data_IF_199566039965
#
_entry.id   IF_199566039965
#
_cell.length_a   1.000
_cell.length_b   1.000
_cell.length_c   1.000
_cell.angle_alpha   90.00
_cell.angle_beta   90.00
_cell.angle_gamma   90.00
#
_symmetry.space_group_name_H-M   'P 1'
#
loop_
_entity.id
_entity.type
_entity.pdbx_description
1 polymer ?
#
# COMPACT_ATOMS: atom_id res chain seq x y z
N UNK A 1 16.19 1.09 -19.29
CA UNK A 1 16.16 0.47 -18.64
C UNK A 1 15.94 1.09 -17.25
N UNK A 2 15.41 1.64 -16.55
CA UNK A 2 15.08 2.24 -15.40
C UNK A 2 14.39 1.35 -14.16
N UNK A 3 15.03 -0.28 -14.89
CA UNK A 3 14.35 -1.25 -13.73
C UNK A 3 14.41 -1.60 -12.01
N UNK A 4 15.88 -0.59 -12.10
CA UNK A 4 15.97 -0.71 -10.70
C UNK A 4 15.42 0.80 -10.06
N UNK A 5 14.80 1.27 -10.93
CA UNK A 5 14.42 2.45 -9.74
C UNK A 5 13.01 2.20 -8.82
N UNK A 6 12.94 2.92 -7.97
CA UNK A 6 11.77 2.99 -7.01
C UNK A 6 10.56 3.56 -7.09
N UNK A 7 9.50 3.44 -6.93
CA UNK A 7 8.47 4.42 -7.70
C UNK A 7 8.03 5.62 -7.39
N UNK A 8 8.27 6.40 -7.60
CA UNK A 8 7.76 7.94 -7.49
C UNK A 8 6.54 8.37 -6.43
N UNK A 9 6.45 8.85 -5.81
CA UNK A 9 5.34 9.77 -4.83
C UNK A 9 4.26 9.15 -6.07
N UNK A 10 4.29 10.14 -7.41
CA UNK A 10 2.78 9.79 -7.64
C UNK A 10 2.37 8.18 -8.65
N UNK A 11 3.76 7.43 -8.65
CA UNK A 11 2.98 6.14 -8.90
C UNK A 11 2.55 5.60 -7.88
N UNK A 12 3.07 6.08 -6.20
CA UNK A 12 2.64 5.20 -4.86
C UNK A 12 0.98 5.72 -4.83
N UNK A 13 0.83 7.25 -5.20
CA UNK A 13 -0.57 7.64 -5.19
C UNK A 13 -1.40 6.82 -6.06
N UNK A 14 -1.38 6.46 -7.32
CA UNK A 14 -2.10 5.95 -8.07
C UNK A 14 -1.84 3.88 -7.70
N UNK A 15 -0.88 3.96 -7.03
CA UNK A 15 -1.43 2.20 -6.67
C UNK A 15 -2.26 2.13 -4.95
N UNK A 16 -1.93 3.28 -4.45
CA UNK A 16 -3.42 3.50 -3.28
C UNK A 16 -4.47 3.53 -3.93
N UNK A 17 -4.66 4.66 -4.35
CA UNK A 17 -6.25 4.27 -5.51
C UNK A 17 -6.24 3.09 -6.09
N UNK A 18 -5.71 2.30 -6.64
CA UNK A 18 -5.61 1.32 -7.13
C UNK A 18 -6.22 -0.03 -6.30
N UNK A 19 -5.70 0.42 -4.91
CA UNK A 19 -5.91 -0.60 -3.72
C UNK A 19 -7.54 -0.57 -2.94
N UNK A 20 -7.43 0.73 -2.60
CA UNK A 20 -8.96 1.21 -2.27
C UNK A 20 -10.18 0.64 -3.35
N UNK A 21 -9.49 0.93 -4.71
CA UNK A 21 -10.66 0.24 -5.74
C UNK A 21 -11.25 -0.82 -5.72
N UNK A 22 -9.86 -1.68 -5.02
CA UNK A 22 -9.80 -3.19 -4.96
C UNK A 22 -10.41 -3.66 -3.99
N UNK A 23 -10.40 -3.08 -2.59
CA UNK A 23 -10.84 -2.62 -1.43
C UNK A 23 -12.51 -2.82 -1.75
N UNK A 24 -12.48 -1.78 -2.42
CA UNK A 24 -14.27 -1.39 -2.29
C UNK A 24 -15.01 -2.31 -2.94
N UNK A 25 -14.41 -3.32 -4.47
CA UNK A 25 -14.65 -4.33 -5.04
C UNK A 25 -15.09 -5.63 -4.33
N UNK A 26 -14.38 -5.72 -3.97
CA UNK A 26 -14.03 -6.95 -2.43
C UNK A 26 -15.25 -7.36 -1.76
N UNK A 27 -15.41 -6.13 -0.98
CA UNK A 27 -16.85 -5.52 -0.18
C UNK A 27 -17.89 -6.02 -1.33
N UNK A 28 -18.24 -5.38 -2.52
CA UNK A 28 -18.85 -5.92 -3.17
C UNK A 28 -19.61 -7.23 -3.24
N UNK A 29 -18.58 -7.50 -3.38
CA UNK A 29 -18.82 -9.15 -4.23
C UNK A 29 -18.91 -9.89 -3.09
N UNK A 30 -18.65 -9.66 -1.80
CA UNK A 30 -18.86 -10.62 -0.60
C UNK A 30 -20.39 -10.08 -0.99
N UNK A 31 -20.99 -8.59 -1.00
CA UNK A 31 -22.09 -8.72 -0.90
C UNK A 31 -23.44 -9.54 -1.99
N UNK A 32 -22.60 -9.59 -2.87
CA UNK A 32 -23.50 -10.60 -4.04
C UNK A 32 -23.03 -11.71 -3.94
N UNK A 33 -22.20 -12.37 -2.99
CA UNK A 33 -22.25 -13.90 -2.51
C UNK A 33 -21.32 -14.24 -4.45
N UNK A 34 -20.59 -13.55 -4.41
CA UNK A 34 -19.01 -13.98 -5.35
C UNK A 34 -18.31 -14.46 -4.68
N UNK A 35 -17.64 -14.05 -3.30
CA UNK A 35 -16.66 -14.49 -3.19
C UNK A 35 -17.13 -15.11 -1.63
N UNK A 36 -16.49 -15.53 -1.02
CA UNK A 36 -16.47 -16.11 1.16
C UNK A 36 -16.18 -15.26 1.57
N UNK A 37 -16.54 -15.33 2.63
CA UNK A 37 -16.24 -14.49 3.50
C UNK A 37 -14.69 -14.57 4.37
N UNK A 38 -14.18 -16.03 3.91
CA UNK A 38 -13.21 -16.37 4.00
C UNK A 38 -12.20 -15.74 3.39
N UNK A 39 -12.72 -15.50 1.52
CA UNK A 39 -11.92 -15.33 0.36
C UNK A 39 -11.81 -13.90 0.48
N UNK A 40 -12.85 -13.40 1.05
CA UNK A 40 -12.79 -11.78 0.92
C UNK A 40 -11.47 -10.97 2.14
N UNK A 41 -11.68 -11.80 3.33
CA UNK A 41 -10.85 -11.77 4.75
C UNK A 41 -9.65 -12.02 4.28
N UNK A 42 -9.09 -12.49 3.66
CA UNK A 42 -7.84 -13.46 3.16
C UNK A 42 -7.27 -11.97 1.75
N UNK A 43 -8.01 -11.75 1.21
CA UNK A 43 -7.60 -10.73 0.02
C UNK A 43 -7.67 -9.07 0.40
N UNK A 44 -8.89 -8.63 1.06
CA UNK A 44 -8.59 -7.39 2.11
C UNK A 44 -7.51 -7.40 3.17
N UNK A 45 -6.76 -8.63 3.88
CA UNK A 45 -5.62 -7.99 4.51
C UNK A 45 -4.31 -8.01 3.69
N UNK A 46 -4.23 -8.74 2.46
CA UNK A 46 -3.01 -8.14 1.84
C UNK A 46 -3.72 -6.68 0.84
N UNK A 47 -4.84 -6.64 0.60
CA UNK A 47 -4.40 -5.01 0.14
C UNK A 47 -4.14 -4.36 1.45
N UNK A 48 -4.67 -4.41 2.42
CA UNK A 48 -4.68 -3.42 3.61
C UNK A 48 -2.93 -3.47 4.08
N UNK A 49 -2.33 -4.61 3.85
CA UNK A 49 -1.15 -4.57 4.19
C UNK A 49 -0.47 -3.88 2.86
N UNK A 50 -0.55 -3.84 2.13
CA UNK A 50 -0.16 -2.87 0.60
C UNK A 50 -0.28 -1.61 0.88
N UNK A 51 -1.47 -1.05 1.41
CA UNK A 51 -2.02 -0.20 1.72
C UNK A 51 -0.82 0.51 2.71
N UNK A 52 -0.26 -0.27 3.65
CA UNK A 52 0.14 0.42 4.73
C UNK A 52 1.96 0.43 4.45
N UNK A 53 2.21 -0.42 3.55
CA UNK A 53 3.64 -0.47 2.81
C UNK A 53 3.50 1.42 2.22
N UNK A 54 2.55 1.24 1.26
CA UNK A 54 2.32 2.62 0.30
C UNK A 54 2.52 4.14 1.09
N UNK A 55 1.93 4.05 2.22
CA UNK A 55 1.99 5.11 3.04
C UNK A 55 3.32 5.08 3.91
N UNK A 56 3.38 3.92 4.40
CA UNK A 56 5.04 4.37 5.09
C UNK A 56 6.27 4.34 4.35
N UNK A 57 5.93 4.21 3.22
CA UNK A 57 6.85 4.75 1.86
C UNK A 57 6.91 6.32 1.54
N UNK A 58 5.47 6.58 1.43
CA UNK A 58 5.50 8.50 1.80
C UNK A 58 6.04 8.94 2.68
N UNK A 59 5.96 8.68 3.88
CA UNK A 59 6.34 9.17 4.85
C UNK A 59 7.48 9.06 5.33
N UNK A 60 8.55 7.62 4.72
CA UNK A 60 9.99 7.86 4.31
C UNK A 60 10.33 8.94 3.71
N UNK A 61 9.71 8.91 3.23
CA UNK A 61 10.33 10.12 1.58
C UNK A 61 10.21 11.51 2.31
N UNK A 62 8.94 11.54 2.63
CA UNK A 62 8.52 12.83 3.62
C UNK A 62 9.60 13.01 4.11
N UNK A 63 9.92 12.22 5.36
CA UNK A 63 10.86 12.48 6.39
C UNK A 63 12.83 12.68 5.81
N UNK A 64 12.65 12.32 4.63
CA UNK A 64 14.00 12.51 4.21
C UNK A 64 14.33 13.80 3.63
N UNK A 65 12.91 14.13 2.76
CA UNK A 65 13.33 15.33 2.72
C UNK A 65 13.07 17.00 3.43
N UNK A 66 12.28 16.53 4.53
CA UNK A 66 12.23 17.14 5.83
C UNK A 66 14.07 17.01 6.17
N UNK A 67 14.63 16.18 6.45
CA UNK A 67 15.91 16.33 6.94
C UNK A 67 17.31 16.70 5.96
N UNK A 68 16.68 17.11 4.83
CA UNK A 68 17.74 16.87 3.78
C UNK A 68 18.06 15.64 3.17
N UNK A 69 17.67 14.79 3.58
CA UNK A 69 18.41 13.77 2.95
C UNK A 69 17.35 13.49 1.22
N UNK A 70 17.99 11.98 0.84
CA UNK A 70 17.51 11.95 -0.58
C UNK A 70 16.17 10.96 -0.08
N UNK A 71 14.93 11.11 -1.07
CA UNK A 71 14.01 10.53 -0.85
C UNK A 71 14.20 9.63 -1.46
N UNK A 72 14.99 8.84 -2.99
CA UNK A 72 15.12 7.91 -3.11
C UNK A 72 15.40 6.68 -2.81
N UNK A 73 16.46 7.05 -1.01
CA UNK A 73 16.35 6.22 0.08
C UNK A 73 15.42 5.17 0.50
N UNK A 74 14.23 6.09 0.62
CA UNK A 74 13.39 5.33 1.15
C UNK A 74 12.96 4.24 0.45
N UNK A 75 12.68 3.08 1.13
CA UNK A 75 11.93 1.34 0.81
C UNK A 75 10.99 0.97 1.38
N UNK A 76 10.41 0.39 0.20
CA UNK A 76 9.39 -0.65 0.68
C UNK A 76 9.42 -1.47 2.13
N UNK A 77 8.94 -1.60 3.27
CA UNK A 77 8.91 -2.66 4.54
C UNK A 77 8.77 -3.74 4.36
N UNK A 78 8.48 -4.62 5.29
CA UNK A 78 8.23 -6.09 4.90
C UNK A 78 6.56 -5.57 5.64
N UNK A 79 5.51 -6.30 5.56
CA UNK A 79 4.09 -5.75 6.00
C UNK A 79 4.28 -6.03 7.43
N UNK A 80 4.92 -7.13 8.36
CA UNK A 80 4.85 -7.07 9.57
C UNK A 80 5.11 -5.90 10.17
N UNK A 81 6.45 -4.85 9.47
CA UNK A 81 6.69 -3.80 10.10
C UNK A 81 5.85 -2.50 9.77
N UNK A 82 4.96 -2.77 8.72
CA UNK A 82 3.96 -1.77 8.62
C UNK A 82 2.36 -1.81 9.26
N UNK A 83 2.21 -2.92 9.61
CA UNK A 83 0.94 -3.15 9.92
C UNK A 83 0.32 -2.76 10.57
N UNK A 84 1.08 -2.12 12.10
CA UNK A 84 1.08 -1.36 13.18
C UNK A 84 0.83 -0.09 13.23
N UNK A 85 1.02 0.25 11.80
CA UNK A 85 0.62 1.97 11.84
C UNK A 85 -0.79 2.23 11.98
N UNK A 86 -1.82 1.73 11.68
CA UNK A 86 -2.82 2.00 11.00
C UNK A 86 -3.86 1.44 12.57
N UNK A 87 -3.00 0.28 13.50
CA UNK A 87 -3.93 -0.48 14.61
C UNK A 87 -3.31 0.34 15.94
#
# INVERSE_FOLDING_TARGET
>A
MGNGSKPTDSETLARIRDLVTEEKDLRTRLQRHQITESQEHDRLRRVEVELDQCWDLLRQRRALLETGGDPREATVRPGDQVEGYLG
#
